data_IF_418917738304
#
_entry.id   IF_418917738304
#
_cell.length_a   1.000
_cell.length_b   1.000
_cell.length_c   1.000
_cell.angle_alpha   90.00
_cell.angle_beta   90.00
_cell.angle_gamma   90.00
#
_symmetry.space_group_name_H-M   'P 1'
#
loop_
_entity.id
_entity.type
_entity.pdbx_description
1 polymer ?
#
# COMPACT_ATOMS: atom_id res chain seq x y z
N UNK A 1 5.35 -25.32 14.39
CA UNK A 1 5.91 -24.08 15.22
C UNK A 1 5.51 -22.41 13.90
N UNK A 2 5.17 -23.21 12.78
CA UNK A 2 4.40 -22.17 12.06
C UNK A 2 3.04 -21.35 11.83
N UNK A 3 2.67 -21.97 12.74
CA UNK A 3 1.38 -21.62 12.99
C UNK A 3 1.24 -20.87 14.36
N UNK A 4 2.33 -20.60 14.73
CA UNK A 4 2.49 -19.62 16.61
C UNK A 4 2.72 -18.18 15.89
N UNK A 5 3.73 -18.01 14.80
CA UNK A 5 4.01 -16.95 13.77
C UNK A 5 3.31 -16.35 13.68
N UNK A 6 2.21 -16.71 12.93
CA UNK A 6 1.46 -15.86 11.95
C UNK A 6 0.04 -15.72 13.13
N UNK A 7 0.18 -16.30 14.05
CA UNK A 7 -0.92 -15.41 14.93
C UNK A 7 -0.69 -14.68 16.22
N UNK A 8 0.73 -14.35 16.22
CA UNK A 8 1.21 -13.86 16.98
C UNK A 8 1.94 -12.30 15.98
N UNK A 9 2.09 -12.14 14.95
CA UNK A 9 2.07 -11.20 14.08
C UNK A 9 0.29 -10.49 13.72
N UNK A 10 -0.65 -11.65 13.87
CA UNK A 10 -2.07 -11.01 13.60
C UNK A 10 -2.34 -10.04 15.05
N UNK A 11 -2.15 -10.44 16.46
CA UNK A 11 -2.53 -10.27 17.72
C UNK A 11 -1.60 -8.77 17.57
N UNK A 12 -0.14 -8.85 17.35
CA UNK A 12 0.29 -7.23 17.10
C UNK A 12 -0.36 -6.07 16.64
N UNK A 13 -0.84 -6.38 15.03
CA UNK A 13 -1.88 -5.57 14.30
C UNK A 13 -2.75 -4.99 14.87
N UNK A 14 -3.39 -6.10 15.77
CA UNK A 14 -5.03 -5.40 16.68
C UNK A 14 -4.48 -4.34 18.00
N UNK A 15 -3.11 -4.44 18.19
CA UNK A 15 -2.54 -3.47 19.30
C UNK A 15 -2.12 -2.23 18.91
N UNK A 16 -1.55 -2.59 17.78
CA UNK A 16 -1.08 -1.18 17.16
C UNK A 16 -1.98 0.05 16.83
N UNK A 17 -3.45 0.24 16.34
CA UNK A 17 -4.18 1.11 16.36
C UNK A 17 -4.68 1.90 17.67
N UNK A 18 -4.60 1.24 18.83
CA UNK A 18 -4.99 1.54 19.98
C UNK A 18 -3.93 2.36 20.67
N UNK A 19 -2.64 2.31 20.31
CA UNK A 19 -1.40 3.34 20.66
C UNK A 19 -1.49 4.66 20.23
N UNK A 20 -1.54 6.10 20.67
CA UNK A 20 -0.91 7.11 20.74
C UNK A 20 0.29 7.28 20.07
N UNK A 21 0.32 8.11 19.62
CA UNK A 21 2.11 8.78 18.65
C UNK A 21 3.01 8.93 19.60
N UNK A 22 3.39 8.04 20.39
CA UNK A 22 5.18 7.45 20.57
C UNK A 22 5.23 6.18 19.62
N UNK A 23 6.20 6.53 18.97
CA UNK A 23 7.01 5.36 18.21
C UNK A 23 6.68 4.09 19.25
N UNK A 24 7.20 3.05 18.43
CA UNK A 24 7.31 1.73 18.68
C UNK A 24 8.48 1.73 19.30
N UNK A 25 8.82 2.54 20.39
CA UNK A 25 10.55 2.43 20.83
C UNK A 25 10.44 0.90 21.45
N UNK A 26 11.46 0.19 20.91
CA UNK A 26 11.79 -1.33 21.54
C UNK A 26 11.28 -2.30 20.86
N UNK A 27 10.16 -2.27 20.00
CA UNK A 27 9.96 -3.71 18.88
C UNK A 27 10.78 -3.58 18.28
N UNK A 28 11.66 -4.80 18.13
CA UNK A 28 12.92 -5.53 17.11
C UNK A 28 11.66 -5.69 16.34
N UNK A 29 12.05 -5.10 14.68
CA UNK A 29 11.33 -6.44 13.88
C UNK A 29 11.96 -7.49 13.46
N UNK A 30 11.34 -8.16 13.10
CA UNK A 30 11.57 -9.90 12.79
C UNK A 30 12.68 -9.49 11.84
N UNK A 31 13.79 -10.43 11.71
CA UNK A 31 14.70 -10.83 10.47
C UNK A 31 14.01 -11.60 9.85
N UNK A 32 14.05 -11.16 8.29
CA UNK A 32 13.82 -11.69 7.16
C UNK A 32 14.88 -12.26 6.25
N UNK A 33 14.43 -12.97 5.03
CA UNK A 33 15.96 -13.52 3.99
C UNK A 33 15.48 -12.58 3.43
N UNK A 34 15.44 -11.43 2.38
CA UNK A 34 15.60 -10.69 1.50
C UNK A 34 16.51 -10.62 0.59
N UNK A 35 16.78 -10.97 -0.45
CA UNK A 35 17.82 -11.45 -1.50
C UNK A 35 18.67 -9.71 -1.28
N UNK A 36 18.13 -8.28 -1.19
CA UNK A 36 18.83 -7.70 -1.18
C UNK A 36 17.88 -6.91 -0.01
N UNK A 37 18.74 -5.88 0.66
CA UNK A 37 18.30 -5.55 2.03
C UNK A 37 18.69 -3.97 2.56
N UNK A 38 17.92 -3.36 3.10
CA UNK A 38 18.24 -2.00 3.33
C UNK A 38 18.75 -1.13 1.93
N UNK A 39 18.00 -1.40 0.63
CA UNK A 39 18.34 -0.79 -0.67
C UNK A 39 17.63 0.99 -0.09
N UNK A 40 18.25 2.00 -0.08
CA UNK A 40 17.86 3.21 0.07
C UNK A 40 17.73 3.67 -1.38
N UNK A 41 16.32 4.10 -1.76
CA UNK A 41 15.54 4.35 -3.24
C UNK A 41 16.13 6.02 -3.18
N UNK A 42 15.97 6.86 -2.53
CA UNK A 42 16.36 8.05 -2.70
C UNK A 42 17.51 8.63 -2.38
N UNK A 43 18.62 7.81 -2.20
CA UNK A 43 20.24 8.38 -2.29
C UNK A 43 20.16 9.42 -0.91
N UNK A 44 19.46 9.37 -0.15
CA UNK A 44 19.64 9.51 1.80
C UNK A 44 19.79 8.75 2.31
N UNK A 45 19.83 9.06 3.77
CA UNK A 45 20.11 8.35 5.30
C UNK A 45 19.20 7.90 5.55
N UNK A 46 17.94 8.51 5.32
CA UNK A 46 16.50 7.95 5.88
C UNK A 46 16.36 6.71 5.82
N UNK A 47 15.82 5.91 7.08
CA UNK A 47 15.63 4.41 6.87
C UNK A 47 14.17 4.32 6.47
N UNK A 48 13.30 5.61 6.71
CA UNK A 48 11.94 5.15 5.87
C UNK A 48 12.47 5.42 4.12
N UNK A 49 13.22 5.84 3.39
CA UNK A 49 13.24 5.89 2.51
C UNK A 49 14.19 4.20 1.99
N UNK A 50 14.28 3.16 2.54
CA UNK A 50 14.98 1.83 2.82
C UNK A 50 13.56 1.16 1.76
N UNK A 51 13.91 -0.10 1.48
CA UNK A 51 13.44 -1.25 0.95
C UNK A 51 13.62 -2.51 0.50
N UNK A 52 13.07 -4.02 0.81
CA UNK A 52 14.07 -4.79 1.22
C UNK A 52 13.23 -5.51 -0.08
N UNK A 53 14.11 -6.35 -1.10
CA UNK A 53 13.46 -7.13 -2.12
C UNK A 53 14.08 -8.45 -1.90
N UNK A 54 12.42 -9.21 -2.35
CA UNK A 54 12.65 -10.96 -2.33
C UNK A 54 12.73 -11.34 -3.03
N UNK A 55 13.52 -12.45 -4.20
CA UNK A 55 13.48 -13.39 -5.21
C UNK A 55 13.10 -14.72 -4.76
N UNK A 56 12.48 -15.22 -5.88
CA UNK A 56 12.32 -16.43 -5.73
C UNK A 56 13.43 -17.28 -6.08
N UNK A 57 13.25 -18.48 -5.16
CA UNK A 57 14.42 -19.83 -5.92
C UNK A 57 14.51 -20.34 -7.28
N UNK A 58 13.98 -19.46 -8.04
CA UNK A 58 13.69 -20.60 -9.53
C UNK A 58 15.06 -19.80 -10.42
N UNK A 59 15.93 -19.23 -10.13
CA UNK A 59 17.20 -19.00 -10.57
C UNK A 59 16.94 -18.38 -12.38
N UNK A 60 15.79 -17.67 -12.15
CA UNK A 60 15.45 -17.05 -13.50
C UNK A 60 16.56 -15.89 -13.57
N UNK A 61 16.66 -14.95 -14.86
CA UNK A 61 17.20 -14.43 -15.07
C UNK A 61 16.51 -12.69 -14.40
N UNK A 62 15.36 -12.76 -14.78
CA UNK A 62 14.61 -11.70 -14.29
C UNK A 62 12.87 -12.05 -13.51
N UNK A 63 12.39 -11.04 -12.92
CA UNK A 63 11.47 -11.26 -12.51
C UNK A 63 10.22 -10.31 -12.13
N UNK A 64 8.69 -10.55 -12.47
CA UNK A 64 7.77 -9.27 -12.59
C UNK A 64 7.49 -8.71 -11.28
N UNK A 65 7.28 -7.83 -11.14
CA UNK A 65 7.71 -6.84 -9.66
C UNK A 65 6.02 -6.88 -8.90
N UNK A 66 6.29 -6.97 -7.61
CA UNK A 66 5.22 -6.59 -6.84
C UNK A 66 6.08 -5.86 -5.88
N UNK A 67 5.18 -4.60 -5.72
CA UNK A 67 5.97 -3.35 -4.68
C UNK A 67 4.51 -3.47 -3.50
N UNK A 68 5.27 -4.00 -2.45
CA UNK A 68 4.30 -4.31 -1.22
C UNK A 68 4.04 -3.36 0.32
N UNK A 69 2.88 -2.66 0.22
CA UNK A 69 3.12 -1.50 1.28
C UNK A 69 2.54 -2.40 2.60
N UNK A 70 3.27 -2.26 3.88
CA UNK A 70 2.43 -2.05 5.38
C UNK A 70 1.47 -1.14 5.80
N UNK A 71 0.42 -1.08 6.75
CA UNK A 71 -0.12 -1.06 7.24
C UNK A 71 0.44 -0.56 8.45
N UNK A 72 -0.01 1.10 9.10
CA UNK A 72 0.43 1.23 10.27
C UNK A 72 -0.61 3.13 10.70
N UNK A 73 -1.65 2.57 10.08
CA UNK A 73 -2.63 4.39 10.08
C UNK A 73 -1.09 5.33 9.53
N UNK A 74 -0.55 5.02 9.15
CA UNK A 74 0.82 5.99 8.20
C UNK A 74 1.95 6.52 9.47
N UNK A 75 1.44 5.80 10.75
CA UNK A 75 2.70 6.28 11.81
C UNK A 75 3.96 5.43 11.87
N UNK A 76 4.51 4.75 11.28
CA UNK A 76 5.41 4.00 11.46
C UNK A 76 5.91 4.10 9.68
N UNK A 77 7.47 4.39 9.89
CA UNK A 77 8.41 4.52 8.51
C UNK A 77 9.36 3.57 8.67
N UNK A 78 8.94 1.86 9.52
CA UNK A 78 10.17 1.19 9.12
C UNK A 78 9.54 -0.41 9.67
N UNK A 79 8.34 -0.29 8.85
CA UNK A 79 7.94 -1.75 8.82
C UNK A 79 7.74 -2.80 7.74
N UNK A 80 8.74 -2.59 6.50
CA UNK A 80 8.91 -3.35 5.67
C UNK A 80 8.71 -4.81 5.51
N UNK A 81 9.12 -4.91 6.89
CA UNK A 81 9.62 -6.40 7.20
C UNK A 81 8.63 -7.26 7.12
N UNK A 82 7.30 -6.61 8.29
CA UNK A 82 6.01 -7.30 8.26
C UNK A 82 5.23 -7.12 7.35
N UNK A 83 5.67 -6.38 6.16
CA UNK A 83 4.94 -6.42 4.64
C UNK A 83 5.13 -8.06 4.39
N UNK A 84 6.42 -8.30 3.93
CA UNK A 84 6.91 -9.53 4.01
C UNK A 84 6.09 -10.71 4.59
N UNK A 85 5.98 -10.41 5.78
CA UNK A 85 5.35 -11.92 6.92
C UNK A 85 3.50 -12.04 6.35
N UNK A 86 3.46 -10.51 6.15
CA UNK A 86 1.66 -10.32 5.87
C UNK A 86 1.42 -11.40 4.98
N UNK A 87 1.98 -10.24 3.85
CA UNK A 87 1.40 -10.37 2.34
C UNK A 87 2.51 -10.84 1.43
N UNK A 88 3.45 -10.33 1.66
CA UNK A 88 4.68 -10.86 0.63
C UNK A 88 4.83 -12.08 0.41
N UNK A 89 5.12 -12.99 1.10
CA UNK A 89 5.64 -14.84 1.09
C UNK A 89 5.02 -15.31 0.01
N UNK A 90 3.41 -15.10 0.15
CA UNK A 90 2.93 -16.11 -1.06
C UNK A 90 2.97 -15.18 -2.50
N UNK A 91 3.75 -14.10 -2.91
CA UNK A 91 4.02 -13.32 -4.27
C UNK A 91 5.44 -14.11 -4.42
N UNK A 92 6.25 -14.01 -3.44
CA UNK A 92 7.57 -15.09 -3.94
C UNK A 92 7.28 -16.23 -4.33
N UNK A 93 6.93 -17.27 -3.41
CA UNK A 93 6.52 -18.43 -4.02
C UNK A 93 6.23 -18.48 -4.42
N UNK A 94 4.83 -17.76 -5.31
CA UNK A 94 4.39 -17.73 -6.93
C UNK A 94 4.70 -17.07 -8.18
N UNK A 95 6.50 -16.37 -7.74
CA UNK A 95 7.32 -16.65 -8.89
C UNK A 95 7.73 -14.86 -8.72
N UNK A 96 7.44 -14.17 -8.30
CA UNK A 96 7.13 -12.24 -8.11
C UNK A 96 8.62 -12.19 -7.68
N UNK A 97 9.14 -11.02 -7.96
CA UNK A 97 10.15 -10.43 -7.19
C UNK A 97 9.11 -9.37 -6.15
N UNK A 98 9.26 -9.80 -5.06
CA UNK A 98 8.38 -8.50 -3.94
C UNK A 98 9.34 -7.80 -3.52
N UNK A 99 8.92 -6.34 -3.61
CA UNK A 99 9.92 -5.44 -2.78
C UNK A 99 8.72 -4.85 -1.80
N UNK A 100 9.54 -4.99 -0.40
CA UNK A 100 8.60 -4.17 0.26
C UNK A 100 9.52 -2.82 1.06
N UNK A 101 8.61 -2.16 0.56
CA UNK A 101 8.99 -0.41 0.92
C UNK A 101 8.49 0.06 2.50
N UNK A 102 9.92 0.83 2.91
CA UNK A 102 9.50 1.75 4.32
C UNK A 102 8.81 3.50 3.14
N UNK A 103 8.54 4.12 3.81
CA UNK A 103 7.67 5.11 3.79
C UNK A 103 7.70 6.42 5.06
N UNK A 104 7.38 7.38 4.42
CA UNK A 104 7.83 8.47 5.66
C UNK A 104 6.60 8.72 6.62
N UNK A 105 6.82 8.76 7.69
CA UNK A 105 5.43 8.54 8.64
C UNK A 105 4.91 9.83 8.68
N UNK A 106 3.03 9.89 9.15
CA UNK A 106 2.60 11.76 9.03
C UNK A 106 3.52 12.30 10.54
N UNK A 107 4.22 11.79 11.37
CA UNK A 107 5.12 12.54 12.05
C UNK A 107 6.66 13.12 11.44
N UNK A 108 7.02 12.18 10.49
CA UNK A 108 7.99 12.98 9.39
C UNK A 108 7.66 14.27 8.72
N UNK A 109 6.83 13.38 8.14
CA UNK A 109 6.26 14.96 7.15
C UNK A 109 4.77 14.25 6.67
N UNK A 110 4.20 15.54 6.60
CA UNK A 110 2.75 15.47 6.00
C UNK A 110 2.06 14.87 4.46
N UNK A 111 1.39 14.02 4.50
CA UNK A 111 0.75 14.48 2.90
C UNK A 111 0.85 15.46 2.15
N UNK A 112 1.35 15.26 0.79
CA UNK A 112 1.66 14.24 0.24
C UNK A 112 3.28 13.45 0.10
N UNK A 113 3.94 13.62 1.32
CA UNK A 113 5.46 12.94 1.52
C UNK A 113 5.49 11.33 1.31
N UNK A 114 3.99 10.75 1.51
CA UNK A 114 3.83 9.20 1.63
C UNK A 114 3.66 8.75 0.18
N UNK A 115 3.06 9.17 -0.50
CA UNK A 115 2.99 8.99 -1.76
C UNK A 115 4.17 9.55 -2.51
N UNK A 116 4.81 10.52 -2.46
CA UNK A 116 6.24 10.53 -3.18
C UNK A 116 7.27 9.56 -2.79
N UNK A 117 7.35 8.93 -1.80
CA UNK A 117 8.34 8.02 -1.33
C UNK A 117 7.86 6.37 -1.96
N UNK A 118 6.41 6.26 -2.07
CA UNK A 118 6.00 5.15 -2.97
C UNK A 118 6.77 5.37 -4.53
N UNK A 119 5.73 6.29 -5.02
CA UNK A 119 6.75 6.92 -6.51
C UNK A 119 8.05 6.89 -7.16
N UNK A 120 8.53 7.06 -5.68
CA UNK A 120 10.21 7.45 -5.76
C UNK A 120 11.06 5.75 -5.84
N UNK A 121 10.08 5.19 -4.94
CA UNK A 121 10.76 3.28 -4.72
C UNK A 121 10.80 2.75 -6.08
N UNK A 122 9.07 3.01 -7.00
CA UNK A 122 8.44 2.63 -7.86
C UNK A 122 10.04 3.23 -9.13
N UNK A 123 9.96 4.71 -9.31
CA UNK A 123 10.83 4.90 -10.18
C UNK A 123 12.57 4.62 -10.01
N UNK A 124 12.89 4.12 -8.57
CA UNK A 124 14.16 3.83 -8.25
C UNK A 124 14.38 2.05 -9.00
N UNK A 125 12.97 1.60 -8.48
CA UNK A 125 13.39 0.15 -9.37
C UNK A 125 13.45 -0.18 -10.87
N UNK A 126 12.49 1.06 -11.52
CA UNK A 126 12.53 0.88 -12.84
C UNK A 126 14.01 1.24 -13.25
N UNK A 127 14.72 2.11 -12.50
CA UNK A 127 15.98 2.61 -12.87
C UNK A 127 16.97 1.53 -12.68
N UNK A 128 17.12 1.06 -12.09
CA UNK A 128 18.17 -0.37 -11.70
C UNK A 128 17.39 -1.23 -11.42
N UNK A 129 16.61 -2.27 -12.72
CA UNK A 129 16.12 -3.28 -12.99
C UNK A 129 17.07 -4.43 -13.35
N UNK A 130 17.99 -3.95 -13.76
CA UNK A 130 19.40 -4.97 -14.48
C UNK A 130 19.88 -5.91 -13.08
N UNK A 131 20.50 -4.40 -12.01
CA UNK A 131 21.21 -4.91 -10.93
C UNK A 131 20.40 -5.77 -10.00
N UNK A 132 19.08 -5.60 -10.08
CA UNK A 132 18.28 -6.61 -8.89
C UNK A 132 17.38 -7.28 -9.42
N UNK A 133 18.17 -7.85 -10.99
CA UNK A 133 16.70 -8.84 -11.61
C UNK A 133 15.62 -8.65 -11.52
N UNK A 134 14.83 -7.83 -11.85
CA UNK A 134 13.62 -7.05 -12.07
C UNK A 134 13.34 -7.36 -13.75
N UNK A 135 12.16 -7.50 -14.31
CA UNK A 135 11.67 -7.46 -15.22
C UNK A 135 10.66 -6.12 -15.22
N UNK A 136 11.20 -5.22 -16.44
CA UNK A 136 10.29 -3.65 -16.26
C UNK A 136 8.86 -3.93 -16.90
N UNK A 137 8.82 -4.71 -17.41
CA UNK A 137 7.42 -4.67 -18.00
C UNK A 137 6.55 -5.13 -17.67
N UNK A 138 6.14 -5.34 -16.45
CA UNK A 138 5.04 -5.25 -15.28
C UNK A 138 5.52 -4.93 -13.77
N UNK A 139 4.72 -3.81 -13.38
CA UNK A 139 4.71 -4.08 -11.66
C UNK A 139 3.35 -3.53 -11.37
N UNK A 140 3.56 -4.55 -10.86
CA UNK A 140 2.14 -4.64 -9.63
C UNK A 140 2.23 -4.05 -8.14
N UNK A 141 1.60 -3.64 -7.36
CA UNK A 141 1.67 -2.80 -6.13
C UNK A 141 0.33 -3.46 -5.31
N UNK A 142 0.91 -3.76 -4.26
CA UNK A 142 -0.46 -3.87 -3.00
C UNK A 142 0.07 -3.32 -1.20
N UNK A 143 -0.87 -3.57 -0.75
CA UNK A 143 -0.71 -3.01 0.72
C UNK A 143 -2.21 -3.53 1.60
N UNK A 144 -1.50 -3.13 2.78
CA UNK A 144 -3.08 -3.50 3.55
C UNK A 144 -2.89 -2.12 4.40
N UNK A 145 -4.92 -1.89 4.76
CA UNK A 145 -4.66 -0.85 5.94
C UNK A 145 -4.13 0.73 5.30
N UNK A 146 -3.21 1.50 5.72
CA UNK A 146 -2.84 2.34 5.25
C UNK A 146 -1.74 2.24 4.23
N UNK A 147 -1.41 1.07 4.25
CA UNK A 147 -0.39 0.46 2.97
C UNK A 147 -1.41 0.27 1.46
N UNK A 148 -2.74 -0.43 2.00
CA UNK A 148 -4.05 -0.63 1.03
C UNK A 148 -4.44 0.93 0.27
N UNK A 149 -4.42 1.77 1.27
CA UNK A 149 -4.46 3.27 0.59
C UNK A 149 -3.30 4.36 -0.53
N UNK A 150 -2.05 3.44 0.03
CA UNK A 150 -1.23 4.26 -0.69
C UNK A 150 -0.91 3.54 -1.67
N UNK A 151 -0.99 2.00 -1.90
CA UNK A 151 -1.03 1.22 -2.95
C UNK A 151 -2.40 1.67 -4.50
N UNK A 152 -3.32 2.06 -3.56
CA UNK A 152 -4.64 2.58 -4.71
C UNK A 152 -4.41 3.89 -5.16
N UNK A 153 -4.11 4.79 -4.45
CA UNK A 153 -3.52 6.14 -4.76
C UNK A 153 -2.45 6.02 -5.73
N UNK A 154 -1.63 5.25 -5.50
CA UNK A 154 -0.48 5.30 -6.88
C UNK A 154 -1.34 4.88 -7.94
N UNK A 155 -2.07 3.52 -8.02
CA UNK A 155 -2.78 2.72 -9.33
C UNK A 155 -3.79 3.90 -9.98
N UNK A 156 -4.51 4.38 -9.17
CA UNK A 156 -5.35 5.54 -9.11
C UNK A 156 -5.03 6.87 -10.06
N UNK A 157 -3.73 7.48 -9.26
CA UNK A 157 -2.77 8.49 -9.78
C UNK A 157 -1.66 8.14 -10.82
N UNK A 158 -1.55 6.96 -11.73
CA UNK A 158 -0.42 6.96 -12.46
C UNK A 158 -1.02 7.90 -13.51
N UNK A 159 0.73 8.20 -14.09
CA UNK A 159 0.82 9.81 -14.57
C UNK A 159 0.63 10.72 -14.71
N UNK A 160 0.33 11.49 -13.07
CA UNK A 160 -0.22 12.46 -12.71
C UNK A 160 0.68 12.78 -11.90
N UNK A 161 1.04 14.49 -12.60
CA UNK A 161 1.85 15.24 -12.16
C UNK A 161 1.26 15.67 -10.55
N UNK A 162 -0.16 16.34 -10.98
CA UNK A 162 -0.34 17.60 -9.97
C UNK A 162 -1.93 17.32 -9.88
N UNK A 163 -2.46 17.41 -8.95
CA UNK A 163 -3.93 17.77 -9.05
C UNK A 163 -4.20 19.10 -7.76
N UNK A 164 -5.53 19.43 -8.28
CA UNK A 164 -5.63 20.46 -8.13
C UNK A 164 -7.58 20.74 -7.43
N UNK A 165 -7.70 20.74 -6.04
CA UNK A 165 -9.58 20.47 -5.51
C UNK A 165 -9.30 21.55 -5.23
N UNK A 166 -10.77 22.48 -5.74
CA UNK A 166 -11.20 23.65 -4.61
C UNK A 166 -9.58 24.78 -4.83
N UNK A 167 -9.12 25.24 -3.67
CA UNK A 167 -8.02 26.14 -3.43
C UNK A 167 -6.81 25.09 -3.81
N UNK A 168 -7.20 23.86 -3.26
CA UNK A 168 -5.94 23.41 -2.61
C UNK A 168 -5.09 22.88 -3.54
N UNK A 169 -3.89 22.80 -4.47
CA UNK A 169 -2.79 21.99 -5.74
C UNK A 169 -1.91 21.42 -4.73
N UNK A 170 -1.71 19.56 -5.12
CA UNK A 170 -0.39 19.23 -4.68
C UNK A 170 0.24 18.55 -5.61
N UNK A 171 1.64 18.30 -5.48
CA UNK A 171 2.10 17.77 -6.13
C UNK A 171 1.93 16.44 -6.05
N UNK A 172 1.73 15.36 -6.76
CA UNK A 172 1.14 13.97 -6.39
C UNK A 172 3.07 13.05 -7.06
N UNK A 173 3.66 13.40 -8.10
CA UNK A 173 4.21 12.48 -8.53
C UNK A 173 6.15 12.72 -7.18
N UNK A 174 5.85 14.26 -7.50
CA UNK A 174 7.15 14.25 -6.20
C UNK A 174 8.26 14.03 -6.77
N UNK A 175 9.55 14.83 -5.79
CA UNK A 175 11.23 14.33 -6.80
C UNK A 175 12.08 14.23 -5.97
N UNK A 176 11.12 12.81 -5.38
CA UNK A 176 12.01 12.23 -3.87
C UNK A 176 12.83 11.30 -5.16
N UNK A 177 14.41 11.24 -4.89
CA UNK A 177 15.29 10.37 -5.08
C UNK A 177 16.13 11.01 -6.24
N UNK A 178 16.93 10.61 -6.97
CA UNK A 178 17.67 10.47 -8.19
C UNK A 178 16.99 10.02 -9.38
N UNK A 179 16.03 9.85 -9.59
CA UNK A 179 15.50 8.42 -10.88
C UNK A 179 13.96 9.06 -11.24
N UNK A 180 14.16 10.51 -11.45
CA UNK A 180 13.05 11.62 -11.90
C UNK A 180 12.25 11.02 -13.01
N UNK A 181 13.31 10.78 -13.63
CA UNK A 181 12.82 10.57 -14.96
C UNK A 181 12.53 9.30 -15.97
N UNK A 182 12.20 8.49 -14.78
CA UNK A 182 11.64 7.19 -14.81
C UNK A 182 10.33 7.25 -14.81
N UNK A 183 9.33 6.06 -14.89
CA UNK A 183 7.68 6.13 -14.97
C UNK A 183 7.73 5.54 -13.57
N UNK A 184 7.01 6.05 -12.59
CA UNK A 184 6.06 5.54 -11.12
C UNK A 184 4.64 4.65 -11.49
N UNK A 185 4.18 4.82 -12.67
CA UNK A 185 3.59 3.61 -13.35
C UNK A 185 3.29 2.03 -12.41
N UNK A 186 1.71 2.00 -12.06
CA UNK A 186 1.58 0.54 -11.94
C UNK A 186 0.74 0.08 -12.58
N UNK A 187 0.85 -1.40 -13.05
CA UNK A 187 0.39 -1.87 -14.25
C UNK A 187 -0.89 -3.11 -13.44
N UNK A 188 -1.31 -3.04 -11.73
CA UNK A 188 -2.34 -3.89 -11.30
C UNK A 188 -2.18 -3.66 -10.04
N UNK A 189 -3.41 -3.51 -9.32
CA UNK A 189 -3.17 -3.08 -7.83
C UNK A 189 -4.13 -4.03 -6.83
N UNK A 190 -3.79 -4.42 -5.82
CA UNK A 190 -4.31 -5.36 -4.92
C UNK A 190 -4.58 -4.38 -3.23
N UNK A 191 -5.46 -4.03 -3.25
CA UNK A 191 -6.18 -3.57 -1.99
C UNK A 191 -6.26 -4.54 -0.63
N UNK A 192 -6.24 -4.29 0.17
CA UNK A 192 -6.46 -4.70 1.36
C UNK A 192 -7.12 -4.14 2.29
N UNK A 193 -8.53 -4.13 2.55
CA UNK A 193 -9.06 -3.11 3.32
C UNK A 193 -8.50 -1.87 3.52
N UNK A 194 -7.85 -1.01 2.45
CA UNK A 194 -7.24 0.18 2.43
C UNK A 194 -8.71 1.08 2.93
N UNK A 195 -8.03 2.57 3.91
CA UNK A 195 -9.17 3.17 3.81
C UNK A 195 -9.01 4.02 2.39
N UNK A 196 -10.34 4.21 1.50
CA UNK A 196 -10.02 5.10 0.06
C UNK A 196 -11.22 6.07 -0.04
N UNK A 197 -11.92 6.86 0.74
CA UNK A 197 -12.92 8.13 1.09
C UNK A 197 -12.55 8.06 2.59
N UNK A 198 -11.82 8.96 2.38
CA UNK A 198 -11.27 9.78 3.64
C UNK A 198 -12.24 10.99 4.46
N UNK A 199 -13.63 11.22 3.75
CA UNK A 199 -14.38 11.98 4.03
C UNK A 199 -15.35 11.55 5.09
N UNK A 200 -15.48 10.01 4.71
CA UNK A 200 -16.58 8.85 4.79
C UNK A 200 -15.77 7.99 6.28
N UNK A 201 -15.04 7.97 7.18
CA UNK A 201 -14.40 7.01 7.75
C UNK A 201 -14.72 6.44 8.69
N UNK A 202 -15.76 7.45 9.50
CA UNK A 202 -16.71 6.71 10.60
C UNK A 202 -17.85 6.07 9.79
N UNK A 203 -17.73 4.68 9.80
CA UNK A 203 -19.27 3.93 9.76
C UNK A 203 -19.21 4.16 8.32
N UNK A 204 -18.70 4.96 7.42
CA UNK A 204 -19.02 5.64 6.14
C UNK A 204 -19.89 6.66 6.59
N UNK A 205 -20.10 7.09 7.46
CA UNK A 205 -20.60 8.83 7.51
C UNK A 205 -19.54 9.49 7.80
N UNK A 206 -19.68 10.58 7.91
CA UNK A 206 -18.46 11.93 8.03
C UNK A 206 -17.82 11.91 8.54
N UNK A 207 -16.33 12.03 9.09
CA UNK A 207 -15.71 11.83 9.79
C UNK A 207 -14.78 13.58 9.84
N UNK A 208 -15.38 14.07 11.35
CA UNK A 208 -14.59 15.03 11.68
C UNK A 208 -13.50 14.92 12.87
N UNK A 209 -13.08 13.76 13.34
CA UNK A 209 -12.14 13.54 14.77
C UNK A 209 -11.05 14.23 14.58
N UNK A 210 -10.26 15.70 14.79
CA UNK A 210 -8.90 15.87 14.84
C UNK A 210 -7.76 14.97 15.47
N UNK A 211 -8.57 13.79 15.90
CA UNK A 211 -7.31 12.78 16.59
C UNK A 211 -6.97 11.94 15.66
N UNK A 212 -8.32 11.98 14.90
CA UNK A 212 -8.18 10.37 13.93
C UNK A 212 -6.23 10.38 13.17
N UNK A 213 -6.05 9.26 12.54
CA UNK A 213 -5.23 9.35 11.59
C UNK A 213 -5.14 10.15 10.66
N UNK A 214 -6.36 10.08 9.83
CA UNK A 214 -6.56 10.66 8.60
C UNK A 214 -6.00 12.52 9.16
N UNK A 215 -6.07 12.80 10.31
CA UNK A 215 -5.99 14.60 10.94
C UNK A 215 -4.48 14.10 10.97
N UNK A 216 -3.80 13.49 11.45
CA UNK A 216 -2.16 13.50 11.46
C UNK A 216 -1.44 13.73 10.43
N UNK A 217 -2.16 12.91 8.90
CA UNK A 217 -1.59 12.89 7.80
C UNK A 217 -1.65 14.03 7.04
N UNK A 218 -2.88 14.31 7.26
CA UNK A 218 -2.95 15.91 6.89
C UNK A 218 -2.70 16.88 7.54
N UNK A 219 -2.49 17.05 8.84
CA UNK A 219 -1.86 18.18 9.45
C UNK A 219 -3.29 19.11 9.80
N UNK A 220 -4.39 18.39 9.95
CA UNK A 220 -5.62 18.85 10.70
C UNK A 220 -6.76 18.39 10.56
N UNK A 221 -8.24 18.66 11.55
CA UNK A 221 -8.96 17.98 11.20
C UNK A 221 -9.92 17.94 9.97
N UNK A 222 -10.23 16.53 9.33
CA UNK A 222 -10.45 16.39 8.08
C UNK A 222 -11.84 17.63 7.77
N UNK A 223 -12.85 17.88 8.35
CA UNK A 223 -13.73 18.67 8.41
C UNK A 223 -13.47 20.28 8.13
N UNK A 224 -12.25 20.47 8.40
CA UNK A 224 -11.35 22.28 8.17
C UNK A 224 -10.72 21.95 7.27
N UNK A 225 -10.29 20.70 6.49
CA UNK A 225 -9.62 20.83 4.77
C UNK A 225 -10.43 19.64 3.66
N UNK A 226 -11.08 19.81 3.71
CA UNK A 226 -12.22 19.33 3.05
C UNK A 226 -11.46 19.10 1.40
N UNK A 227 -11.09 19.96 0.64
CA UNK A 227 -10.16 19.65 -0.62
C UNK A 227 -8.99 18.76 -0.50
N UNK A 228 -8.12 19.04 0.57
CA UNK A 228 -7.43 17.99 1.45
C UNK A 228 -7.40 16.30 1.38
N UNK A 229 -8.67 16.86 1.84
CA UNK A 229 -9.51 15.26 2.16
C UNK A 229 -9.77 14.24 0.98
N UNK A 230 -10.55 15.20 0.08
CA UNK A 230 -10.75 15.16 -1.82
C UNK A 230 -8.90 14.15 -1.82
N UNK A 231 -8.54 15.27 -2.15
CA UNK A 231 -7.02 14.66 -2.14
C UNK A 231 -6.21 13.70 -1.95
N UNK A 232 -6.73 13.04 -0.55
CA UNK A 232 -5.42 12.08 -0.18
C UNK A 232 -6.49 11.05 -0.55
N UNK A 233 -7.79 10.90 -0.73
CA UNK A 233 -9.06 10.01 -1.18
C UNK A 233 -9.28 9.47 -2.52
N UNK A 234 -8.46 7.76 -2.70
CA UNK A 234 -7.84 7.50 -3.72
C UNK A 234 -9.89 7.43 -4.52
N UNK A 235 -10.72 6.93 -4.16
CA UNK A 235 -11.97 7.02 -4.92
C UNK A 235 -12.04 8.04 -5.24
N UNK A 236 -11.87 9.34 -5.30
CA UNK A 236 -11.76 11.03 -6.19
C UNK A 236 -11.16 10.81 -7.67
N UNK A 237 -10.24 9.69 -7.83
CA UNK A 237 -9.19 9.37 -9.03
C UNK A 237 -9.93 8.63 -9.75
N UNK A 238 -10.78 7.73 -9.42
CA UNK A 238 -10.96 6.52 -10.43
C UNK A 238 -11.94 7.12 -11.65
N UNK A 239 -11.15 6.74 -12.33
CA UNK A 239 -11.31 6.96 -14.01
C UNK A 239 -11.63 6.01 -14.82
N UNK A 240 -11.51 5.59 -16.15
CA UNK A 240 -11.87 4.29 -17.13
C UNK A 240 -10.69 4.21 -17.39
N UNK A 241 -9.33 4.99 -16.89
CA UNK A 241 -8.11 5.22 -17.07
C UNK A 241 -7.11 4.62 -16.42
N UNK A 242 -6.17 3.36 -16.20
CA UNK A 242 -5.39 3.25 -15.06
C UNK A 242 -5.44 1.54 -14.87
N UNK A 243 -4.76 0.84 -13.80
CA UNK A 243 -4.81 -0.13 -13.77
C UNK A 243 -6.04 -0.91 -13.39
N UNK A 244 -5.74 -2.44 -13.38
CA UNK A 244 -6.68 -2.99 -12.91
C UNK A 244 -6.52 -3.55 -11.58
N UNK A 245 -7.98 -3.44 -10.62
CA UNK A 245 -7.96 -4.11 -9.32
C UNK A 245 -8.68 -5.04 -8.97
N UNK A 246 -8.08 -5.40 -7.46
CA UNK A 246 -8.48 -6.55 -6.51
C UNK A 246 -8.62 -5.86 -5.41
N UNK A 247 -9.93 -5.64 -5.04
CA UNK A 247 -10.26 -5.20 -3.92
C UNK A 247 -10.69 -6.42 -3.11
N UNK A 248 -9.94 -6.40 -1.53
CA UNK A 248 -10.38 -7.70 -0.43
C UNK A 248 -10.39 -6.82 0.68
N UNK A 249 -11.63 -7.06 1.38
CA UNK A 249 -12.32 -6.33 2.80
C UNK A 249 -12.99 -7.47 3.64
N UNK A 250 -12.68 -7.48 5.01
CA UNK A 250 -13.30 -8.16 6.18
C UNK A 250 -14.96 -7.59 6.09
N UNK A 251 -15.98 -8.08 6.40
CA UNK A 251 -16.97 -7.47 6.78
C UNK A 251 -17.21 -7.65 8.55
N UNK A 252 -16.29 -8.31 9.19
CA UNK A 252 -16.55 -7.44 10.22
C UNK A 252 -15.45 -6.79 11.03
N UNK A 253 -14.51 -6.02 10.41
CA UNK A 253 -13.65 -4.85 10.25
C UNK A 253 -14.29 -3.86 11.03
N UNK A 254 -13.21 -4.02 11.99
CA UNK A 254 -13.93 -2.36 13.44
C UNK A 254 -12.60 -1.28 13.30
N UNK A 255 -11.95 -1.40 12.47
CA UNK A 255 -10.88 -0.14 12.18
C UNK A 255 -11.75 0.81 10.75
N UNK A 256 -11.40 -0.21 9.97
CA UNK A 256 -11.45 0.29 8.72
C UNK A 256 -13.20 0.12 7.91
N UNK A 257 -14.11 0.85 8.29
CA UNK A 257 -15.07 0.45 7.63
C UNK A 257 -15.42 -0.27 5.94
N UNK A 258 -15.89 -1.23 6.62
CA UNK A 258 -15.94 -2.28 5.11
C UNK A 258 -16.68 -1.59 3.91
N UNK A 259 -18.09 -0.91 3.99
CA UNK A 259 -18.47 0.17 3.11
C UNK A 259 -17.36 1.05 2.58
N UNK A 260 -16.30 1.20 3.22
CA UNK A 260 -15.04 1.75 1.89
C UNK A 260 -14.51 0.80 1.06
N UNK A 261 -14.64 -0.33 0.98
CA UNK A 261 -14.30 -0.94 0.00
C UNK A 261 -15.59 -1.06 -0.96
N UNK A 262 -16.60 -1.37 -0.74
CA UNK A 262 -18.27 -1.86 -1.37
C UNK A 262 -18.13 -0.42 -2.09
N UNK A 263 -18.11 1.06 -1.55
CA UNK A 263 -17.84 2.22 -2.68
C UNK A 263 -17.23 2.19 -3.47
N UNK A 264 -15.80 2.25 -3.18
CA UNK A 264 -14.77 2.02 -4.12
C UNK A 264 -14.47 0.99 -5.28
N UNK A 265 -15.29 0.15 -5.15
CA UNK A 265 -15.38 -1.59 -5.84
C UNK A 265 -16.57 -0.74 -6.86
N UNK A 266 -17.35 -0.29 -6.08
CA UNK A 266 -18.70 -0.03 -7.33
C UNK A 266 -18.26 1.14 -8.07
N UNK A 267 -17.34 2.48 -7.86
CA UNK A 267 -16.71 2.81 -8.85
C UNK A 267 -15.82 2.49 -9.90
N UNK A 268 -14.63 1.80 -9.40
CA UNK A 268 -14.12 0.89 -10.26
C UNK A 268 -14.72 -0.35 -11.23
N UNK A 269 -15.99 -0.19 -10.84
CA UNK A 269 -16.69 -0.93 -11.38
C UNK A 269 -17.00 -0.37 -12.31
N UNK A 270 -18.08 0.59 -12.16
CA UNK A 270 -18.67 1.80 -13.21
C UNK A 270 -17.20 1.85 -13.94
N UNK A 271 -16.28 2.38 -14.13
CA UNK A 271 -15.15 2.70 -15.01
C UNK A 271 -14.23 1.28 -15.52
N UNK A 272 -15.23 0.44 -14.69
CA UNK A 272 -14.42 -0.93 -15.70
C UNK A 272 -13.12 -1.20 -15.11
N UNK A 273 -12.77 -0.96 -13.89
CA UNK A 273 -10.96 -1.08 -13.57
C UNK A 273 -11.17 -2.02 -12.57
N UNK A 274 -12.35 -2.27 -11.73
CA UNK A 274 -12.85 -3.28 -10.90
C UNK A 274 -12.51 -5.27 -11.74
N UNK A 275 -11.25 -6.00 -11.38
CA UNK A 275 -11.04 -7.04 -11.56
C UNK A 275 -12.27 -7.81 -10.61
N UNK A 276 -12.15 -8.06 -9.49
CA UNK A 276 -13.45 -8.69 -8.28
C UNK A 276 -13.23 -7.86 -7.09
N UNK A 277 -14.01 -7.64 -6.11
CA UNK A 277 -14.27 -7.42 -4.68
C UNK A 277 -14.62 -8.86 -4.36
N UNK A 278 -13.70 -8.78 -3.09
CA UNK A 278 -13.90 -10.12 -2.16
C UNK A 278 -13.71 -9.52 -0.33
N UNK A 279 -15.58 -9.62 -0.24
CA UNK A 279 -16.00 -9.50 0.78
C UNK A 279 -15.48 -10.95 1.78
N UNK A 280 -15.22 -10.74 2.71
CA UNK A 280 -14.51 -12.09 3.40
C UNK A 280 -15.64 -12.11 4.61
N UNK A 281 -16.42 -12.71 4.67
CA UNK A 281 -17.69 -12.77 6.11
C UNK A 281 -16.56 -12.98 7.24
N UNK A 282 -17.25 -13.31 8.73
CA UNK A 282 -16.18 -12.80 9.55
C UNK A 282 -15.18 -11.69 9.91
N UNK A 283 -14.45 -11.62 8.56
CA UNK A 283 -12.81 -10.93 8.59
C UNK A 283 -12.74 -9.89 9.11
N UNK A 284 -11.74 -9.71 10.15
CA UNK A 284 -11.29 -8.59 10.66
C UNK A 284 -10.36 -7.88 9.89
N UNK A 285 -9.79 -6.77 10.52
CA UNK A 285 -8.74 -6.61 10.12
C UNK A 285 -7.48 -6.55 10.61
N UNK A 286 -7.31 -7.43 9.20
CA UNK A 286 -6.04 -8.59 8.83
C UNK A 286 -6.62 -9.84 9.67
N UNK A 287 -6.72 -10.65 10.85
CA UNK A 287 -7.56 -12.03 11.33
C UNK A 287 -8.59 -12.33 10.16
N UNK A 288 -8.49 -13.11 10.17
CA UNK A 288 -9.54 -14.02 9.10
C UNK A 288 -9.75 -13.61 7.49
N UNK A 289 -9.40 -12.02 7.41
CA UNK A 289 -9.11 -12.26 5.77
C UNK A 289 -8.21 -12.33 5.28
N UNK A 290 -6.99 -12.47 6.26
CA UNK A 290 -5.86 -12.80 5.60
C UNK A 290 -5.94 -14.80 5.79
N UNK A 291 -6.38 -15.22 4.77
CA UNK A 291 -6.66 -16.79 4.74
C UNK A 291 -5.58 -17.17 3.23
N UNK A 292 -6.15 -18.43 3.25
CA UNK A 292 -5.05 -19.25 2.02
C UNK A 292 -5.46 -18.81 0.91
N UNK A 293 -7.34 -18.69 0.59
CA UNK A 293 -7.94 -18.13 -0.29
C UNK A 293 -7.87 -17.36 -0.83
N UNK A 294 -8.11 -15.91 0.13
CA UNK A 294 -7.32 -14.78 -0.07
C UNK A 294 -6.44 -14.44 -0.52
N UNK A 295 -5.09 -14.86 -0.60
CA UNK A 295 -3.71 -15.14 -0.90
C UNK A 295 -4.21 -15.55 -1.98
N UNK A 296 -4.32 -16.61 -2.21
CA UNK A 296 -4.43 -17.46 -3.85
C UNK A 296 -5.15 -16.76 -5.11
N UNK A 297 -6.25 -15.69 -4.56
CA UNK A 297 -6.98 -14.34 -5.48
C UNK A 297 -6.00 -13.73 -5.58
N UNK A 298 -5.04 -13.31 -4.49
CA UNK A 298 -3.89 -11.80 -4.59
C UNK A 298 -3.02 -12.53 -6.07
N UNK A 299 -2.58 -14.10 -5.68
CA UNK A 299 -1.56 -14.33 -6.71
C UNK A 299 -2.48 -14.56 -7.98
N UNK A 300 -3.50 -15.25 -7.98
CA UNK A 300 -4.16 -15.35 -9.43
C UNK A 300 -4.39 -14.20 -10.00
N UNK A 301 -4.94 -13.11 -9.74
CA UNK A 301 -5.00 -11.96 -9.97
C UNK A 301 -3.88 -11.47 -10.33
N UNK A 302 -2.51 -11.54 -9.51
CA UNK A 302 -1.21 -10.78 -10.40
C UNK A 302 -0.86 -11.78 -11.34
N UNK A 303 -1.17 -12.65 -11.13
CA UNK A 303 -0.47 -13.92 -12.60
C UNK A 303 -1.09 -13.68 -13.90
N UNK A 304 -2.73 -13.18 -13.69
CA UNK A 304 -3.48 -13.01 -15.03
C UNK A 304 -2.94 -11.54 -15.89
N UNK A 305 -3.36 -10.52 -14.72
CA UNK A 305 -2.35 -9.04 -15.24
C UNK A 305 -0.66 -9.19 -15.73
N UNK A 306 -0.41 -10.52 -15.02
CA UNK A 306 1.51 -10.26 -15.54
C UNK A 306 1.70 -10.70 -16.89
N UNK A 307 0.75 -11.70 -17.01
CA UNK A 307 0.46 -12.72 -18.27
C UNK A 307 1.43 -13.81 -17.89
N UNK A 308 1.52 -14.41 -16.59
CA UNK A 308 2.34 -15.63 -16.46
C UNK A 308 1.69 -16.60 -16.34
N UNK A 309 1.76 -17.73 -16.31
CA UNK A 309 0.95 -19.44 -15.55
C UNK A 309 1.82 -19.61 -13.86
#
# INVERSE_FOLDING_TARGET
MKKSIISFVLLLMATIVMAQPQGFGGFKMPETNATYKNINYAGDSLEAHTMDIYLPETGQQSYKVIVAIYGSAWFSNNMKAMTYLSIGKPLVDAGFAVVCINHRSSADAKFPAQIHDVKAALRFLRAHYQEYKLDPTFFGITGFSSGGHLASLAGVTNNMERRTEGSTTIDIEGTVGNCTGYSSRVDAVVDWFGPVDMAHMNKCETCNDEKSPEAALIGGAPADMPDMVSLISPITYVTTMGPRFLVIHGEADNVVPHCQSVNFSNELKACHRLDDFISVPDGQHGPVTFNENTFSKMVEFFKKEAGVN
#
